data_IF_151805556511
#
_entry.id   IF_151805556511
#
_cell.length_a   1.000
_cell.length_b   1.000
_cell.length_c   1.000
_cell.angle_alpha   90.00
_cell.angle_beta   90.00
_cell.angle_gamma   90.00
#
_symmetry.space_group_name_H-M   'P 1'
#
loop_
_entity.id
_entity.type
_entity.pdbx_description
1 polymer ?
#
# COMPACT_ATOMS: atom_id res chain seq x y z
N UNK A 1 15.65 16.88 -17.85
CA UNK A 1 14.30 17.21 -16.92
C UNK A 1 13.77 15.88 -16.54
N UNK A 2 13.61 15.67 -14.99
CA UNK A 2 12.91 14.49 -14.38
C UNK A 2 11.44 14.50 -14.74
N UNK A 3 10.79 13.52 -15.15
CA UNK A 3 9.91 13.35 -15.37
C UNK A 3 9.06 12.84 -14.04
N UNK A 4 8.11 13.41 -13.71
CA UNK A 4 7.11 13.52 -12.86
C UNK A 4 6.52 12.43 -12.68
N UNK A 5 7.03 11.42 -11.31
CA UNK A 5 6.59 10.08 -11.15
C UNK A 5 4.98 10.44 -10.94
N UNK A 6 4.11 9.20 -11.40
CA UNK A 6 2.97 9.42 -10.89
C UNK A 6 2.76 9.30 -9.39
N UNK A 7 1.58 10.01 -9.15
CA UNK A 7 1.05 9.68 -7.54
C UNK A 7 1.40 8.27 -6.96
N UNK A 8 1.60 8.01 -5.78
CA UNK A 8 1.65 6.61 -4.89
C UNK A 8 0.71 6.01 -5.12
N UNK A 9 -0.94 6.69 -5.40
CA UNK A 9 -1.99 6.05 -5.13
C UNK A 9 -2.19 5.22 -6.82
N UNK A 10 -1.91 5.74 -7.80
CA UNK A 10 -1.69 5.47 -8.80
C UNK A 10 -0.84 4.61 -9.36
N UNK A 11 0.63 4.21 -8.62
CA UNK A 11 1.54 3.35 -8.63
C UNK A 11 0.80 2.22 -7.93
N UNK A 12 0.37 2.23 -6.77
CA UNK A 12 -0.12 1.32 -5.83
C UNK A 12 -1.40 0.42 -6.70
N UNK A 13 -2.08 1.46 -7.18
CA UNK A 13 -3.13 0.50 -8.63
C UNK A 13 -2.56 -0.05 -9.26
N UNK A 14 -1.96 0.36 -10.31
CA UNK A 14 -1.15 -0.61 -11.01
C UNK A 14 -0.61 -1.56 -11.31
N UNK A 15 -0.11 -1.76 -9.76
CA UNK A 15 0.79 -2.62 -9.28
C UNK A 15 -0.22 -4.02 -8.93
N UNK A 16 -0.75 -3.49 -7.75
CA UNK A 16 -1.39 -4.53 -7.07
C UNK A 16 -2.88 -4.96 -7.61
N UNK A 17 -3.64 -3.89 -8.36
CA UNK A 17 -4.88 -4.21 -9.07
C UNK A 17 -6.29 -5.17 -8.35
N UNK A 18 -6.46 -6.01 -8.58
CA UNK A 18 -7.45 -6.68 -8.17
C UNK A 18 -7.25 -7.10 -6.55
N UNK A 19 -6.23 -7.20 -6.14
CA UNK A 19 -5.94 -7.62 -4.70
C UNK A 19 -5.61 -6.45 -3.70
N UNK A 20 -6.11 -5.10 -4.54
CA UNK A 20 -6.65 -3.82 -3.53
C UNK A 20 -7.96 -4.06 -3.40
N UNK A 21 -8.62 -3.87 -2.16
CA UNK A 21 -10.07 -4.26 -1.90
C UNK A 21 -10.41 -2.95 -1.75
N UNK A 22 -9.54 -1.56 -1.37
CA UNK A 22 -9.45 -0.57 -0.85
C UNK A 22 -8.43 0.00 -1.17
N UNK A 23 -8.43 1.50 -1.81
CA UNK A 23 -7.45 2.87 -1.93
C UNK A 23 -7.87 3.87 -1.91
N UNK A 24 -7.85 4.31 -1.05
CA UNK A 24 -8.13 5.59 0.18
C UNK A 24 -6.81 6.74 -0.25
N UNK A 25 -7.51 8.03 -0.13
CA UNK A 25 -6.51 8.92 0.05
C UNK A 25 -7.43 10.00 0.43
N UNK A 26 -7.13 10.08 2.44
CA UNK A 26 -7.90 10.99 3.01
C UNK A 26 -6.63 11.37 3.99
N UNK A 27 -7.17 13.15 4.33
CA UNK A 27 -6.20 13.37 5.57
C UNK A 27 -4.49 13.85 5.40
N UNK A 28 -4.17 13.82 3.85
CA UNK A 28 -2.96 13.30 3.53
C UNK A 28 -2.45 12.11 3.53
N UNK A 29 -3.08 11.21 3.87
CA UNK A 29 -2.44 9.80 3.95
C UNK A 29 -2.93 8.63 2.38
N UNK A 30 -2.41 7.66 2.50
CA UNK A 30 -2.91 6.57 1.65
C UNK A 30 -2.97 5.77 2.13
N UNK A 31 -3.96 4.93 2.03
CA UNK A 31 -4.21 3.65 3.23
C UNK A 31 -4.63 2.64 1.60
N UNK A 32 -4.06 1.28 1.94
CA UNK A 32 -4.23 0.46 0.87
C UNK A 32 -4.77 -1.09 1.87
N UNK A 33 -6.43 -0.94 1.49
CA UNK A 33 -6.91 -2.24 2.08
C UNK A 33 -6.55 -3.60 0.85
N UNK A 34 -6.54 -4.82 1.56
CA UNK A 34 -5.86 -5.62 1.05
C UNK A 34 -6.63 -7.14 1.24
N UNK A 35 -6.51 -8.07 0.47
CA UNK A 35 -7.05 -9.18 0.89
C UNK A 35 -6.40 -9.98 1.97
N UNK A 36 -6.54 -10.87 3.43
CA UNK A 36 -6.09 -11.35 4.22
C UNK A 36 -4.80 -12.11 3.60
N UNK A 37 -4.91 -13.16 2.50
CA UNK A 37 -4.18 -14.32 1.70
C UNK A 37 -2.96 -12.88 1.35
N UNK A 38 -3.17 -11.56 1.05
CA UNK A 38 -2.32 -11.05 -0.05
C UNK A 38 -1.17 -10.03 0.78
N UNK A 39 -1.93 -9.89 2.52
CA UNK A 39 -1.13 -9.37 3.04
C UNK A 39 1.08 -9.26 3.19
N UNK A 40 1.25 -10.44 3.07
CA UNK A 40 2.59 -10.70 3.25
C UNK A 40 3.01 -10.58 1.49
N UNK A 41 2.72 -10.58 0.78
CA UNK A 41 2.91 -10.70 -0.67
C UNK A 41 3.51 -8.99 -1.37
N UNK A 42 2.04 -8.14 -0.81
CA UNK A 42 1.93 -7.01 -0.64
C UNK A 42 2.79 -6.43 0.18
N UNK A 43 3.32 -6.39 1.28
CA UNK A 43 4.15 -6.07 2.29
C UNK A 43 5.50 -6.10 1.94
N UNK A 44 5.70 -7.15 0.91
CA UNK A 44 7.01 -8.04 0.64
C UNK A 44 7.18 -6.55 -1.00
N UNK A 45 6.52 -6.80 -1.77
CA UNK A 45 6.66 -6.14 -2.54
C UNK A 45 6.69 -4.40 -2.29
N UNK A 46 5.98 -3.53 -1.41
CA UNK A 46 6.53 -2.46 -1.09
C UNK A 46 8.01 -2.29 -0.27
N UNK A 47 8.24 -3.02 0.22
CA UNK A 47 9.63 -2.79 0.82
C UNK A 47 10.80 -3.24 -0.28
N UNK A 48 10.58 -4.27 -0.95
CA UNK A 48 11.48 -4.45 -1.88
C UNK A 48 11.63 -4.31 -3.06
N UNK A 49 10.25 -3.77 -4.06
CA UNK A 49 10.08 -3.06 -5.29
C UNK A 49 10.82 -1.84 -5.36
N UNK A 50 11.60 -1.52 -6.56
CA UNK A 50 12.20 -0.25 -6.70
C UNK A 50 11.46 0.92 -6.99
N UNK A 51 10.42 0.68 -6.60
CA UNK A 51 8.92 2.04 -7.12
C UNK A 51 8.53 2.63 -5.73
N UNK A 52 8.54 1.04 -4.86
CA UNK A 52 8.13 1.49 -3.53
C UNK A 52 9.62 2.18 -2.76
N UNK A 53 10.50 0.70 -2.36
CA UNK A 53 11.36 0.94 -1.28
C UNK A 53 10.91 1.36 -0.05
N UNK A 54 9.73 1.39 0.46
CA UNK A 54 9.36 0.94 2.06
C UNK A 54 10.48 0.49 2.81
N UNK A 55 11.52 0.58 3.30
CA UNK A 55 12.25 -0.09 3.74
C UNK A 55 12.03 -0.57 5.45
N UNK A 56 11.15 0.37 6.05
CA UNK A 56 10.77 0.69 7.77
C UNK A 56 9.22 0.14 7.41
N UNK A 57 9.20 -0.73 8.91
CA UNK A 57 8.27 -1.19 9.19
C UNK A 57 7.69 -0.41 10.38
N UNK A 58 6.97 0.68 10.58
CA UNK A 58 6.90 1.80 11.77
C UNK A 58 5.99 1.07 13.10
N UNK A 59 4.68 0.65 12.57
CA UNK A 59 4.01 -0.06 13.63
C UNK A 59 3.24 -1.41 13.17
N UNK A 60 2.40 -1.85 13.94
CA UNK A 60 1.56 -3.38 13.49
C UNK A 60 0.83 -3.02 14.58
N UNK A 61 -0.44 -3.02 14.58
CA UNK A 61 -1.35 -2.61 15.43
C UNK A 61 -2.60 -3.67 14.46
N UNK A 62 -3.81 -4.27 15.78
CA UNK A 62 -4.45 -4.96 15.73
C UNK A 62 -5.72 -4.05 16.12
N UNK A 63 -7.47 -4.33 15.33
CA UNK A 63 -8.53 -3.38 15.95
C UNK A 63 -9.71 -4.54 16.00
N UNK A 64 -10.17 -4.94 16.81
CA UNK A 64 -11.53 -5.58 17.23
C UNK A 64 -12.51 -4.84 17.12
N UNK A 65 -13.38 -4.92 15.99
CA UNK A 65 -14.71 -4.24 15.86
C UNK A 65 -15.86 -5.32 16.30
N UNK A 66 -15.77 -6.22 17.03
CA UNK A 66 -16.91 -6.62 18.37
C UNK A 66 -17.00 -5.88 18.99
N UNK A 67 -17.46 -5.21 19.07
CA UNK A 67 -17.87 -4.54 20.49
C UNK A 67 -18.79 -5.39 21.37
#
# INVERSE_FOLDING_TARGET
>A
MAEAKPRLAERLRARFGERVLALVEAHGETTLEVAPACLLDVARALRDEADFHFEQAVDVSGLDFLG
#
